data_IF_979173190513
#
_entry.id   IF_979173190513
#
_cell.length_a   1.000
_cell.length_b   1.000
_cell.length_c   1.000
_cell.angle_alpha   90.00
_cell.angle_beta   90.00
_cell.angle_gamma   90.00
#
_symmetry.space_group_name_H-M   'P 1'
#
loop_
_entity.id
_entity.type
_entity.pdbx_description
1 polymer ?
#
# COMPACT_ATOMS: atom_id res chain seq x y z
N UNK A 1 9.27 24.71 37.67
CA UNK A 1 9.97 25.04 35.97
C UNK A 1 10.18 23.53 35.41
N UNK A 2 10.44 22.58 35.19
CA UNK A 2 11.08 21.73 34.90
C UNK A 2 9.27 20.91 34.14
N UNK A 3 8.70 20.53 34.89
CA UNK A 3 7.64 19.19 34.33
C UNK A 3 6.74 19.70 32.82
N UNK A 4 6.68 20.98 33.70
CA UNK A 4 5.44 21.03 32.26
C UNK A 4 5.62 21.76 30.74
N UNK A 5 6.90 22.30 30.47
CA UNK A 5 7.47 22.46 29.58
C UNK A 5 8.31 21.13 28.74
N UNK A 6 8.25 20.19 29.61
CA UNK A 6 8.59 18.89 29.04
C UNK A 6 7.30 18.41 28.37
N UNK A 7 5.86 18.45 28.74
CA UNK A 7 4.59 17.78 28.41
C UNK A 7 3.86 18.90 26.64
N UNK A 8 4.38 19.91 26.75
CA UNK A 8 4.25 21.12 25.61
C UNK A 8 4.71 19.82 24.97
N UNK A 9 6.23 20.13 24.70
CA UNK A 9 7.15 19.84 23.91
C UNK A 9 6.93 18.14 23.48
N UNK A 10 6.64 17.18 24.43
CA UNK A 10 6.42 15.82 24.35
C UNK A 10 4.62 15.82 23.23
N UNK A 11 4.10 16.05 23.47
CA UNK A 11 2.69 16.21 22.47
C UNK A 11 3.58 16.91 21.61
N UNK A 12 3.88 17.77 20.95
CA UNK A 12 4.72 17.98 19.41
C UNK A 12 5.12 17.26 19.28
N UNK A 13 6.24 16.61 20.00
CA UNK A 13 7.03 15.43 19.13
C UNK A 13 6.54 14.23 18.48
N UNK A 14 5.33 13.85 19.67
CA UNK A 14 4.87 12.90 18.98
C UNK A 14 3.39 13.11 18.25
N UNK A 15 3.45 14.71 18.27
CA UNK A 15 2.62 14.64 16.77
C UNK A 15 3.25 14.60 15.69
N UNK A 16 4.36 14.97 15.71
CA UNK A 16 5.52 15.48 14.44
C UNK A 16 5.53 13.66 13.79
N UNK A 17 6.34 13.17 15.09
CA UNK A 17 6.20 11.36 15.04
C UNK A 17 4.65 10.79 14.38
N UNK A 18 3.76 11.06 14.51
CA UNK A 18 2.66 10.48 13.75
C UNK A 18 2.39 10.98 12.26
N UNK A 19 2.73 12.55 11.84
CA UNK A 19 2.38 12.58 10.59
C UNK A 19 3.77 11.88 9.87
N UNK A 20 5.11 11.88 10.59
CA UNK A 20 6.28 11.23 9.70
C UNK A 20 5.62 9.21 9.30
N UNK A 21 5.17 9.00 10.83
CA UNK A 21 4.58 7.28 10.18
C UNK A 21 3.92 7.53 9.40
N UNK A 22 2.50 8.33 9.52
CA UNK A 22 1.75 8.68 8.38
C UNK A 22 2.51 8.76 7.11
N UNK A 23 2.96 9.57 6.89
CA UNK A 23 3.85 9.59 5.65
C UNK A 23 4.79 8.40 5.07
N UNK A 24 5.62 8.15 6.37
CA UNK A 24 6.20 6.66 5.44
C UNK A 24 5.02 5.58 5.36
N UNK A 25 3.74 5.18 6.24
CA UNK A 25 3.55 4.21 5.55
C UNK A 25 2.90 4.29 4.30
N UNK A 26 2.41 5.90 4.05
CA UNK A 26 1.53 5.83 2.78
C UNK A 26 2.92 5.56 2.03
N UNK A 27 3.75 5.66 1.60
CA UNK A 27 4.55 5.55 0.79
C UNK A 27 4.34 3.81 0.35
N UNK A 28 4.60 3.10 1.21
CA UNK A 28 4.02 1.61 1.00
C UNK A 28 2.99 1.35 0.77
N UNK A 29 2.08 1.82 1.21
CA UNK A 29 0.61 1.88 0.50
C UNK A 29 0.09 2.44 -1.19
N UNK A 30 1.08 3.56 -0.96
CA UNK A 30 0.82 4.46 -2.37
C UNK A 30 0.97 3.61 -3.87
N UNK A 31 1.88 1.99 -4.01
CA UNK A 31 1.70 1.62 -5.22
C UNK A 31 0.23 0.73 -5.46
N UNK A 32 -0.18 0.37 -4.25
CA UNK A 32 -1.41 -0.57 -4.52
C UNK A 32 -2.71 0.61 -4.62
N UNK A 33 -2.80 1.50 -3.84
CA UNK A 33 -3.50 3.03 -4.07
C UNK A 33 -3.73 3.31 -4.90
N UNK A 34 -2.71 3.58 -5.97
CA UNK A 34 -2.55 3.69 -7.32
C UNK A 34 -3.04 2.83 -8.69
N UNK A 35 -2.33 1.23 -8.25
CA UNK A 35 -3.37 0.35 -9.15
C UNK A 35 -5.05 0.50 -8.84
N UNK A 36 -5.40 0.57 -7.97
CA UNK A 36 -6.69 0.63 -7.86
C UNK A 36 -7.59 2.26 -8.46
N UNK A 37 -6.73 3.80 -7.60
CA UNK A 37 -7.45 4.72 -8.56
C UNK A 37 -6.84 4.68 -9.71
N UNK A 38 -5.77 4.08 -10.59
CA UNK A 38 -6.18 3.93 -12.05
C UNK A 38 -7.51 2.82 -12.31
N UNK A 39 -7.82 2.28 -12.22
CA UNK A 39 -9.35 1.72 -12.21
C UNK A 39 -10.24 2.78 -12.58
N UNK A 40 -9.99 3.50 -11.50
CA UNK A 40 -11.13 4.40 -11.46
C UNK A 40 -10.62 5.71 -11.91
N UNK A 41 -9.65 6.16 -12.57
CA UNK A 41 -9.06 7.46 -13.48
C UNK A 41 -9.55 6.93 -15.51
N UNK A 42 -9.84 7.83 -15.75
CA UNK A 42 -10.40 8.24 -17.12
C UNK A 42 -9.48 7.61 -18.51
N UNK A 43 -9.59 6.46 -19.20
CA UNK A 43 -9.02 6.02 -20.09
C UNK A 43 -8.99 7.30 -21.26
N UNK A 44 -8.11 7.12 -21.88
CA UNK A 44 -7.78 7.77 -23.10
C UNK A 44 -7.78 6.86 -24.60
N UNK A 45 -9.33 6.69 -25.14
CA UNK A 45 -9.10 5.75 -25.67
C UNK A 45 -8.40 5.95 -27.28
N UNK A 46 -8.40 5.28 -28.26
CA UNK A 46 -7.62 5.34 -29.51
C UNK A 46 -7.98 6.25 -30.14
N UNK A 47 -9.63 6.53 -29.84
CA UNK A 47 -9.95 7.43 -30.89
C UNK A 47 -10.29 9.04 -30.37
N UNK A 48 -9.18 9.14 -29.16
CA UNK A 48 -8.85 10.37 -28.09
C UNK A 48 -10.57 11.16 -27.55
N UNK A 49 -11.27 9.66 -27.64
CA UNK A 49 -12.40 10.15 -26.42
C UNK A 49 -11.76 9.62 -24.93
N UNK A 50 -12.19 10.32 -24.24
CA UNK A 50 -12.10 9.96 -22.47
C UNK A 50 -13.62 9.23 -21.86
N UNK A 51 -13.42 7.98 -21.39
CA UNK A 51 -14.26 7.62 -20.83
C UNK A 51 -14.18 7.60 -19.63
N UNK A 52 -15.42 7.35 -18.98
CA UNK A 52 -14.94 7.76 -17.02
C UNK A 52 -16.05 6.72 -16.65
N UNK A 53 -16.27 5.61 -16.33
CA UNK A 53 -16.70 4.75 -15.42
C UNK A 53 -16.11 3.86 -14.73
N UNK A 54 -17.01 3.15 -13.68
CA UNK A 54 -16.93 1.88 -13.19
C UNK A 54 -17.62 0.89 -14.31
N UNK A 55 -16.62 0.61 -15.25
CA UNK A 55 -17.05 -0.50 -15.38
C UNK A 55 -15.62 -1.81 -15.57
N UNK A 56 -16.14 -2.88 -15.37
CA UNK A 56 -15.63 -4.19 -15.04
C UNK A 56 -14.22 -4.49 -16.39
N UNK A 57 -14.59 -3.76 -17.76
CA UNK A 57 -14.60 -3.74 -18.90
C UNK A 57 -13.06 -2.71 -19.13
N UNK A 58 -13.65 -1.35 -18.03
CA UNK A 58 -12.18 -0.27 -17.89
C UNK A 58 -11.10 -0.74 -17.27
N UNK A 59 -11.15 -1.57 -16.52
CA UNK A 59 -10.09 -2.06 -15.22
C UNK A 59 -9.46 -2.78 -16.03
N UNK A 60 -9.86 -4.07 -17.08
CA UNK A 60 -8.96 -4.67 -17.99
C UNK A 60 -8.39 -3.77 -19.50
N UNK A 61 -8.77 -2.62 -19.32
CA UNK A 61 -8.06 -1.80 -20.74
C UNK A 61 -6.68 -0.90 -19.91
N UNK A 62 -7.16 -0.73 -18.69
CA UNK A 62 -5.44 -0.40 -17.94
C UNK A 62 -4.60 -1.27 -17.47
N UNK A 63 -5.23 -2.67 -18.06
CA UNK A 63 -3.92 -4.23 -17.63
C UNK A 63 -3.21 -4.34 -18.88
N UNK A 64 -1.82 -4.49 -18.76
CA UNK A 64 -1.34 -5.04 -19.81
C UNK A 64 -1.32 -6.97 -19.24
N UNK A 65 -1.51 -7.67 -20.28
CA UNK A 65 -1.40 -9.19 -20.43
C UNK A 65 -0.18 -9.61 -20.77
N UNK A 66 0.51 -10.52 -19.92
CA UNK A 66 2.04 -10.56 -20.40
C UNK A 66 1.69 -11.98 -19.98
N UNK A 67 2.51 -12.81 -21.04
CA UNK A 67 2.95 -14.37 -21.25
C UNK A 67 4.29 -14.86 -21.07
N UNK A 68 4.67 -16.29 -19.97
CA UNK A 68 5.82 -16.38 -19.61
C UNK A 68 6.06 -17.65 -18.50
N UNK A 69 6.96 -17.65 -18.86
CA UNK A 69 7.40 -18.67 -17.24
C UNK A 69 8.05 -18.00 -16.63
N UNK A 70 8.29 -17.82 -14.96
CA UNK A 70 9.01 -17.34 -14.09
C UNK A 70 10.48 -17.68 -14.04
N UNK A 71 11.32 -17.01 -14.52
CA UNK A 71 12.66 -17.24 -14.33
C UNK A 71 13.10 -16.86 -13.44
N UNK A 72 12.57 -15.76 -12.37
CA UNK A 72 13.76 -15.48 -11.05
C UNK A 72 11.98 -14.73 -10.00
N UNK A 73 11.91 -15.05 -8.81
CA UNK A 73 11.41 -14.81 -7.90
C UNK A 73 12.19 -14.28 -7.03
N UNK A 74 12.07 -13.63 -6.05
CA UNK A 74 12.48 -12.95 -4.62
C UNK A 74 11.26 -12.78 -3.29
N UNK A 75 11.14 -13.02 -2.61
CA UNK A 75 10.83 -12.83 -1.59
C UNK A 75 11.18 -12.60 -0.39
N UNK A 76 10.94 -11.00 -0.23
CA UNK A 76 11.83 -10.23 0.77
C UNK A 76 11.47 -10.94 2.52
N UNK A 77 12.61 -11.63 2.59
CA UNK A 77 12.79 -12.03 4.93
C UNK A 77 12.15 -10.85 5.20
N UNK A 78 12.70 -9.95 5.51
CA UNK A 78 12.53 -8.92 6.48
C UNK A 78 11.12 -9.06 7.25
N UNK A 79 10.20 -8.59 6.18
CA UNK A 79 8.66 -8.46 6.66
C UNK A 79 7.52 -9.56 6.47
N UNK A 80 8.34 -11.14 5.55
CA UNK A 80 7.44 -11.80 4.62
C UNK A 80 6.78 -12.43 6.03
N UNK A 81 5.72 -13.06 5.72
CA UNK A 81 4.39 -13.63 6.75
C UNK A 81 4.02 -12.84 7.75
N UNK A 82 4.10 -11.77 7.51
CA UNK A 82 3.36 -10.72 8.70
C UNK A 82 2.25 -10.40 8.69
N UNK A 83 1.46 -11.38 7.65
CA UNK A 83 0.45 -10.92 7.14
C UNK A 83 -0.16 -9.43 6.91
N UNK A 84 1.08 -8.72 6.76
CA UNK A 84 0.47 -7.52 6.44
C UNK A 84 0.79 -7.41 5.16
N UNK A 85 -0.25 -6.74 4.16
CA UNK A 85 -0.39 -7.15 2.53
C UNK A 85 0.83 -6.20 1.87
N UNK A 86 0.83 -4.62 2.51
CA UNK A 86 2.10 -4.12 2.00
C UNK A 86 3.78 -4.65 2.15
N UNK A 87 3.36 -5.44 3.22
CA UNK A 87 4.76 -5.75 3.62
C UNK A 87 5.07 -7.43 2.64
N UNK A 88 3.92 -8.11 3.09
CA UNK A 88 4.11 -9.22 2.22
C UNK A 88 3.84 -9.33 0.88
N UNK A 89 5.01 -9.59 0.08
CA UNK A 89 5.21 -8.99 -1.76
C UNK A 89 6.14 -10.32 -2.14
N UNK A 90 5.67 -10.92 -3.30
CA UNK A 90 6.68 -11.59 -3.88
C UNK A 90 7.36 -10.60 -5.53
N UNK A 91 8.71 -10.40 -5.24
CA UNK A 91 9.01 -9.50 -6.50
C UNK A 91 9.68 -10.50 -7.90
N UNK A 92 8.82 -11.16 -9.02
CA UNK A 92 9.52 -12.27 -10.23
C UNK A 92 9.20 -11.05 -11.40
N UNK A 93 9.48 -11.93 -12.31
CA UNK A 93 10.72 -11.81 -13.70
C UNK A 93 9.69 -12.93 -14.56
N UNK A 94 9.26 -12.60 -15.56
CA UNK A 94 8.95 -13.45 -16.52
C UNK A 94 9.92 -13.72 -17.86
N UNK A 95 10.52 -14.85 -18.14
CA UNK A 95 10.93 -15.27 -19.53
C UNK A 95 12.59 -14.47 -19.48
N UNK A 96 13.12 -14.02 -18.55
CA UNK A 96 14.44 -13.62 -18.31
C UNK A 96 14.16 -12.18 -18.36
N UNK A 97 13.00 -11.42 -18.74
CA UNK A 97 13.23 -9.94 -18.57
C UNK A 97 13.84 -9.13 -17.66
N UNK A 98 14.81 -8.45 -17.38
CA UNK A 98 15.07 -7.94 -16.23
C UNK A 98 14.75 -6.15 -15.84
N UNK A 99 13.91 -6.19 -17.33
CA UNK A 99 13.59 -4.55 -17.21
C UNK A 99 11.88 -4.62 -16.81
N UNK A 100 11.34 -5.70 -16.83
CA UNK A 100 9.74 -5.91 -16.15
C UNK A 100 9.94 -6.69 -15.42
N UNK A 101 9.76 -5.67 -13.94
CA UNK A 101 9.26 -6.38 -12.42
C UNK A 101 8.11 -6.54 -12.05
N UNK A 102 7.84 -7.41 -11.97
CA UNK A 102 6.10 -7.87 -11.45
C UNK A 102 6.19 -7.99 -10.02
N UNK A 103 5.10 -7.66 -9.22
CA UNK A 103 5.25 -7.00 -7.88
C UNK A 103 3.48 -8.11 -7.68
N UNK A 104 3.91 -9.22 -6.48
CA UNK A 104 2.62 -9.66 -6.45
C UNK A 104 2.05 -9.55 -4.91
N UNK A 105 1.25 -8.47 -4.17
CA UNK A 105 1.26 -8.90 -3.37
C UNK A 105 0.38 -9.45 -2.32
N UNK A 106 -0.04 -10.42 -1.56
CA UNK A 106 -0.17 -11.90 -1.19
C UNK A 106 0.34 -11.97 0.10
N UNK A 107 -0.75 -12.34 1.65
CA UNK A 107 -0.58 -13.19 2.40
C UNK A 107 -0.14 -14.82 2.13
N UNK A 108 -0.23 -15.41 3.61
CA UNK A 108 0.05 -16.69 3.73
C UNK A 108 -0.62 -17.36 2.98
N UNK A 109 -2.15 -16.92 3.47
CA UNK A 109 -3.96 -17.69 3.06
C UNK A 109 -3.48 -17.64 1.28
N UNK A 110 -3.13 -16.63 0.43
CA UNK A 110 -3.06 -17.05 -0.71
C UNK A 110 -2.28 -17.62 -1.58
N UNK A 111 -0.86 -17.30 -0.47
CA UNK A 111 0.32 -18.42 -0.79
C UNK A 111 0.03 -19.82 -0.53
N UNK A 112 -0.71 -20.38 -0.17
CA UNK A 112 -1.30 -21.75 0.49
C UNK A 112 -2.13 -21.85 -0.41
N UNK A 113 -3.18 -21.31 -0.92
CA UNK A 113 -4.15 -21.64 -2.38
C UNK A 113 -3.11 -22.08 -3.14
N UNK A 114 -2.37 -20.69 -3.72
CA UNK A 114 -1.45 -21.16 -4.90
C UNK A 114 -0.60 -21.84 -4.85
N UNK A 115 -0.06 -22.76 -3.71
CA UNK A 115 0.92 -24.18 -3.84
C UNK A 115 0.16 -25.01 -4.22
N UNK A 116 -1.23 -25.10 -3.91
CA UNK A 116 -1.51 -26.40 -4.71
C UNK A 116 -1.23 -26.52 -6.39
N UNK A 117 -1.21 -25.23 -6.70
CA UNK A 117 -1.09 -25.04 -8.03
C UNK A 117 0.50 -24.73 -9.07
N UNK A 118 0.85 -23.58 -7.83
CA UNK A 118 2.38 -22.76 -8.07
C UNK A 118 2.92 -22.28 -7.17
N UNK A 119 4.02 -23.19 -6.74
CA UNK A 119 4.78 -22.02 -5.85
C UNK A 119 6.33 -21.43 -6.27
N UNK A 120 6.49 -20.09 -6.07
CA UNK A 120 7.81 -19.39 -5.95
C UNK A 120 9.04 -19.99 -5.80
N UNK A 121 9.28 -20.96 -4.87
CA UNK A 121 9.96 -21.74 -4.30
C UNK A 121 10.41 -23.36 -4.30
N UNK A 122 9.73 -23.42 -5.61
CA UNK A 122 9.96 -24.69 -6.09
C UNK A 122 10.49 -24.94 -7.37
N UNK A 123 11.47 -25.93 -7.69
CA UNK A 123 12.83 -26.22 -8.20
C UNK A 123 12.00 -26.34 -9.53
N UNK A 124 11.02 -26.50 -10.19
CA UNK A 124 10.26 -26.49 -11.24
C UNK A 124 9.40 -25.33 -11.53
N UNK A 125 9.17 -24.53 -10.88
CA UNK A 125 8.54 -23.55 -10.93
C UNK A 125 8.81 -22.27 -12.45
N UNK A 126 10.01 -22.53 -12.60
CA UNK A 126 10.64 -22.06 -14.27
C UNK A 126 9.95 -22.78 -15.40
N UNK A 127 8.98 -23.77 -14.84
CA UNK A 127 8.72 -24.45 -16.19
C UNK A 127 7.06 -24.27 -16.32
N UNK A 128 6.41 -24.22 -15.28
CA UNK A 128 5.10 -23.40 -15.71
C UNK A 128 4.66 -22.21 -16.45
N UNK A 129 4.21 -22.46 -17.54
CA UNK A 129 3.61 -21.53 -18.62
C UNK A 129 2.55 -20.61 -17.40
N UNK A 130 2.82 -19.09 -17.34
CA UNK A 130 1.43 -18.53 -16.95
C UNK A 130 1.38 -17.37 -17.94
N UNK A 131 0.05 -16.66 -17.56
CA UNK A 131 -0.27 -15.31 -18.02
C UNK A 131 -0.71 -14.67 -17.05
N UNK A 132 -0.19 -13.24 -16.60
CA UNK A 132 -0.06 -12.22 -16.06
C UNK A 132 -0.70 -11.09 -16.12
N UNK A 133 -1.72 -10.82 -16.05
CA UNK A 133 -2.56 -9.41 -16.08
C UNK A 133 -2.00 -8.38 -14.64
N UNK A 134 -1.75 -7.48 -15.18
CA UNK A 134 -0.55 -6.40 -14.19
C UNK A 134 -1.12 -4.94 -14.62
N UNK A 135 -0.81 -4.01 -13.85
CA UNK A 135 -0.70 -2.33 -13.97
C UNK A 135 0.56 -1.79 -14.09
N UNK A 136 1.04 -0.88 -15.08
CA UNK A 136 2.19 -0.89 -14.62
C UNK A 136 2.22 0.55 -13.41
N UNK A 137 3.30 0.53 -12.33
CA UNK A 137 3.17 1.44 -11.76
C UNK A 137 4.52 2.07 -11.23
N UNK A 138 4.62 3.46 -12.00
CA UNK A 138 6.03 3.47 -12.11
C UNK A 138 7.12 2.36 -12.52
N UNK A 139 8.10 2.09 -11.87
CA UNK A 139 8.96 1.08 -13.06
C UNK A 139 8.54 -0.86 -12.68
N UNK A 140 7.46 -0.88 -12.33
CA UNK A 140 7.55 -2.46 -11.39
C UNK A 140 5.27 -2.01 -12.02
N UNK A 141 5.35 -3.54 -11.97
CA UNK A 141 4.19 -3.90 -12.51
C UNK A 141 3.36 -4.83 -11.57
N UNK A 142 2.09 -4.09 -10.92
CA UNK A 142 1.70 -4.54 -9.96
C UNK A 142 0.66 -6.04 -10.40
N UNK A 143 0.72 -7.03 -9.33
CA UNK A 143 -0.11 -8.09 -10.33
C UNK A 143 -1.25 -7.69 -10.08
N UNK A 144 -1.95 -8.23 -11.20
CA UNK A 144 -3.84 -8.00 -10.53
C UNK A 144 -4.40 -9.63 -10.27
N UNK A 145 -4.27 -10.43 -11.63
CA UNK A 145 -4.22 -12.26 -11.71
C UNK A 145 -3.01 -12.91 -12.05
N UNK A 146 -3.27 -13.93 -12.04
CA UNK A 146 -1.98 -15.26 -12.77
C UNK A 146 -2.84 -16.09 -12.79
N UNK A 147 -2.81 -16.56 -14.28
CA UNK A 147 -3.16 -17.67 -14.42
C UNK A 147 -2.20 -18.75 -14.89
N UNK A 148 -2.37 -20.19 -14.95
CA UNK A 148 -1.88 -21.17 -15.56
C UNK A 148 -2.49 -22.42 -15.89
N UNK A 149 -2.03 -23.53 -16.67
CA UNK A 149 -2.63 -24.28 -17.16
C UNK A 149 -3.70 -25.83 -15.90
N UNK A 150 -3.12 -25.18 -14.79
CA UNK A 150 -3.16 -25.97 -13.38
C UNK A 150 -4.19 -24.97 -12.31
N UNK A 151 -4.29 -23.96 -12.43
CA UNK A 151 -4.76 -22.91 -11.39
C UNK A 151 -4.89 -21.51 -11.71
N UNK A 152 -5.95 -21.07 -10.74
CA UNK A 152 -6.01 -19.32 -11.20
C UNK A 152 -5.58 -18.62 -10.38
N UNK A 153 -5.29 -17.46 -9.87
CA UNK A 153 -5.25 -16.45 -9.10
C UNK A 153 -6.36 -15.52 -9.51
N UNK A 154 -7.38 -15.60 -9.43
CA UNK A 154 -8.49 -14.59 -9.58
C UNK A 154 -8.61 -13.17 -9.70
N UNK A 155 -8.98 -12.21 -10.18
CA UNK A 155 -8.96 -11.02 -9.95
C UNK A 155 -9.76 -10.69 -9.03
N UNK A 156 -11.16 -11.39 -9.03
CA UNK A 156 -11.52 -11.07 -7.99
C UNK A 156 -11.38 -11.47 -5.91
N UNK A 157 -10.49 -12.59 -6.29
CA UNK A 157 -10.09 -12.60 -5.21
C UNK A 157 -9.01 -12.08 -4.76
N UNK A 158 -8.08 -11.56 -5.27
CA UNK A 158 -6.91 -10.88 -5.28
C UNK A 158 -7.16 -9.53 -5.16
N UNK A 159 -7.78 -8.39 -6.45
CA UNK A 159 -7.91 -7.47 -6.21
C UNK A 159 -9.39 -6.97 -5.35
N UNK A 160 -10.41 -7.62 -5.68
CA UNK A 160 -11.69 -7.11 -4.48
C UNK A 160 -11.51 -7.95 -3.12
N UNK A 161 -11.20 -8.74 -3.14
CA UNK A 161 -11.10 -9.80 -1.87
C UNK A 161 -10.07 -9.10 -0.89
N UNK A 162 -8.75 -9.04 -1.34
CA UNK A 162 -7.75 -8.74 -0.88
C UNK A 162 -6.89 -7.15 -0.91
N UNK A 163 -6.46 -6.87 -2.08
CA UNK A 163 -5.95 -5.56 -1.95
C UNK A 163 -6.60 -4.27 -2.10
N UNK A 164 -8.17 -4.08 -2.78
CA UNK A 164 -8.99 -3.03 -1.84
C UNK A 164 -9.36 -3.07 -0.68
N UNK A 165 -9.85 -4.09 0.03
CA UNK A 165 -9.72 -4.03 1.76
C UNK A 165 -8.63 -3.61 2.08
N UNK A 166 -7.07 -4.12 2.20
CA UNK A 166 -6.30 -3.58 2.76
C UNK A 166 -5.77 -2.32 2.06
N UNK A 167 -5.80 -1.86 0.93
CA UNK A 167 -5.82 -0.58 0.62
C UNK A 167 -6.74 0.58 1.55
N UNK A 168 -8.27 0.05 1.93
CA UNK A 168 -8.95 0.68 2.38
C UNK A 168 -8.48 1.01 3.60
N UNK A 169 -8.35 -0.29 4.51
CA UNK A 169 -7.63 -0.10 5.99
C UNK A 169 -6.54 0.44 5.85
N UNK A 170 -5.26 0.47 5.29
CA UNK A 170 -4.15 1.74 5.08
C UNK A 170 -4.40 2.94 4.98
N UNK A 171 -5.35 3.11 4.10
CA UNK A 171 -5.70 4.72 4.02
C UNK A 171 -6.31 5.22 5.01
N UNK A 172 -7.30 4.38 5.76
CA UNK A 172 -8.37 4.39 7.08
C UNK A 172 -6.74 5.19 8.40
N UNK A 173 -5.90 4.12 8.19
CA UNK A 173 -4.99 4.17 9.41
C UNK A 173 -3.72 4.96 9.17
N UNK A 174 -3.56 5.49 7.68
CA UNK A 174 -2.67 7.00 7.90
C UNK A 174 -3.67 7.86 7.95
N UNK A 175 -5.12 7.99 7.90
CA UNK A 175 -5.77 9.12 7.73
C UNK A 175 -5.85 9.56 9.05
N UNK A 176 -6.16 8.42 10.03
CA UNK A 176 -6.40 8.34 11.36
C UNK A 176 -4.63 8.92 12.44
N UNK A 177 -3.84 8.45 12.39
CA UNK A 177 -2.67 8.62 12.43
C UNK A 177 -2.10 10.24 12.02
N UNK A 178 -2.33 10.81 10.97
CA UNK A 178 -2.33 11.93 10.38
C UNK A 178 -3.09 13.32 10.98
N UNK A 179 -4.29 12.69 11.32
CA UNK A 179 -5.41 13.43 11.98
C UNK A 179 -4.93 13.38 13.67
N UNK A 180 -4.94 12.41 14.04
CA UNK A 180 -4.51 12.58 16.11
C UNK A 180 -3.21 13.16 15.70
N UNK A 181 -2.30 12.60 14.70
CA UNK A 181 -0.58 14.04 14.68
C UNK A 181 -1.54 15.41 14.84
N UNK A 182 -1.92 15.82 13.71
CA UNK A 182 -2.17 17.23 14.06
C UNK A 182 -3.16 17.69 15.40
N UNK A 183 -4.25 16.84 15.81
CA UNK A 183 -4.58 17.06 17.22
C UNK A 183 -3.57 17.18 18.40
N UNK A 184 -2.33 16.46 18.00
CA UNK A 184 -1.57 16.61 19.56
C UNK A 184 -0.41 17.66 19.05
N UNK A 185 0.07 18.09 18.00
CA UNK A 185 0.69 19.59 17.56
C UNK A 185 -0.75 20.51 18.03
N UNK A 186 -1.78 20.69 17.98
CA UNK A 186 -2.51 21.80 18.13
C UNK A 186 -2.38 21.80 19.39
N UNK A 187 -3.17 20.58 20.24
CA UNK A 187 -2.95 20.77 22.18
C UNK A 187 -1.10 21.58 22.06
N UNK A 188 -0.31 20.86 21.46
CA UNK A 188 1.07 21.01 22.38
C UNK A 188 1.11 22.66 21.72
N UNK A 189 0.41 23.28 21.07
CA UNK A 189 0.22 24.82 20.69
C UNK A 189 -0.26 25.45 21.72
N UNK A 190 -1.63 25.00 21.52
CA UNK A 190 -2.85 25.76 21.97
C UNK A 190 -2.58 26.20 23.88
N UNK A 191 -1.93 24.42 24.13
CA UNK A 191 -2.11 24.49 25.99
C UNK A 191 -1.21 25.36 26.86
N UNK A 192 -1.22 26.39 26.60
CA UNK A 192 -0.51 27.59 27.88
C UNK A 192 -0.22 26.55 29.23
N UNK A 193 1.03 26.79 30.15
CA UNK A 193 1.39 26.37 30.95
C UNK A 193 0.82 27.04 32.40
N UNK A 194 0.14 26.45 33.27
CA UNK A 194 -0.59 27.09 34.29
C UNK A 194 0.25 28.40 35.18
N UNK A 195 1.36 28.07 34.98
CA UNK A 195 2.31 29.13 35.68
C UNK A 195 2.58 30.32 34.80
N UNK A 196 1.72 30.24 34.32
CA UNK A 196 1.85 31.67 33.07
C UNK A 196 0.13 32.46 33.73
N UNK A 197 -0.44 31.72 33.74
CA UNK A 197 -2.20 32.12 33.67
C UNK A 197 -1.91 33.28 35.57
N UNK A 198 -1.12 32.03 35.92
CA UNK A 198 -1.35 32.45 37.76
C UNK A 198 -0.30 33.84 37.85
N UNK A 199 0.62 34.17 37.16
CA UNK A 199 1.70 35.62 37.09
C UNK A 199 0.94 36.31 36.54
N UNK A 200 -0.39 36.29 35.43
CA UNK A 200 -1.16 37.06 35.17
C UNK A 200 -1.75 37.43 35.81
N UNK A 201 -2.81 37.03 36.39
CA UNK A 201 -3.80 37.11 37.80
C UNK A 201 -2.92 38.00 38.87
N UNK A 202 -1.94 37.58 39.05
CA UNK A 202 -1.14 37.80 40.28
C UNK A 202 -0.65 39.47 39.84
N UNK A 203 -0.51 39.98 38.54
CA UNK A 203 -0.25 41.26 37.62
C UNK A 203 -1.18 41.93 37.86
N UNK A 204 -2.54 41.71 37.83
CA UNK A 204 -3.75 42.47 37.44
C UNK A 204 -4.23 43.05 38.97
N UNK A 205 -3.80 42.90 39.52
CA UNK A 205 -4.54 43.07 41.67
C UNK A 205 -3.71 43.57 42.21
N UNK A 206 -2.27 44.63 41.63
CA UNK A 206 -1.82 45.89 41.59
C UNK A 206 -2.32 47.04 41.53
#
# INVERSE_FOLDING_TARGET
MSFFRVRKVAFINFGLLFIFLASWISWYIYPLARTITKEFSAYEMTDGSYEYGMSEELGFLAEHVFYGKVSYAAVPSLFGGSNIPFFDKIFFQLNGDTKCTFVLYVNDEILDEMAEWYDFSAMNASDVPMEVRAVKVGDKYIVKSMISTEGELSWEFLMDGYHFYWCFMGVGLVGLMFMFGLVLVVVGIVYKPRQVVEQEQSSDVE
#
